data_IF_578343644716
#
_entry.id   IF_578343644716
#
_cell.length_a   1.000
_cell.length_b   1.000
_cell.length_c   1.000
_cell.angle_alpha   90.00
_cell.angle_beta   90.00
_cell.angle_gamma   90.00
#
_symmetry.space_group_name_H-M   'P 1'
#
loop_
_entity.id
_entity.type
_entity.pdbx_description
1 polymer ?
#
# COMPACT_ATOMS: atom_id res chain seq x y z
N UNK A 1 4.22 27.13 -10.39
CA UNK A 1 4.47 26.08 -9.74
C UNK A 1 3.92 24.62 -10.26
N UNK A 2 4.35 23.82 -10.64
CA UNK A 2 3.76 22.09 -10.62
C UNK A 2 3.17 21.48 -9.32
N UNK A 3 2.23 21.86 -9.68
CA UNK A 3 1.06 21.23 -8.07
C UNK A 3 1.74 19.70 -8.70
N UNK A 4 2.29 19.14 -7.43
CA UNK A 4 3.07 17.62 -7.44
C UNK A 4 1.58 17.12 -7.45
N UNK A 5 1.06 16.28 -7.91
CA UNK A 5 -0.41 15.18 -7.76
C UNK A 5 0.25 14.26 -6.73
N UNK A 6 -0.23 13.90 -6.12
CA UNK A 6 -0.43 13.01 -4.79
C UNK A 6 -1.89 12.19 -5.05
N UNK A 7 -1.78 10.69 -4.83
CA UNK A 7 -2.65 9.86 -4.82
C UNK A 7 -2.66 9.00 -3.78
N UNK A 8 -4.32 8.75 -3.38
CA UNK A 8 -4.45 7.72 -1.98
C UNK A 8 -4.80 6.39 -2.82
N UNK A 9 -3.82 5.33 -1.88
CA UNK A 9 -4.10 3.95 -2.32
C UNK A 9 -4.70 3.38 -0.89
N UNK A 10 -5.98 2.58 -0.95
CA UNK A 10 -5.97 2.03 -0.12
C UNK A 10 -6.20 0.44 -0.32
N UNK A 11 -5.20 -0.20 1.08
CA UNK A 11 -4.85 -1.72 1.80
C UNK A 11 -6.19 -2.00 2.32
N UNK A 12 -6.50 -3.17 1.59
CA UNK A 12 -7.47 -4.26 1.34
C UNK A 12 -7.87 -5.40 0.57
N UNK A 13 -7.66 -6.54 0.88
CA UNK A 13 -7.92 -7.64 0.32
C UNK A 13 -8.58 -7.40 -1.20
N UNK A 14 -9.78 -6.58 -1.25
CA UNK A 14 -10.58 -6.23 -2.22
C UNK A 14 -9.54 -5.05 -3.01
N UNK A 15 -8.44 -4.17 -2.81
CA UNK A 15 -7.87 -3.30 -3.30
C UNK A 15 -7.56 -3.32 -4.64
N UNK A 16 -8.23 -2.33 -4.94
CA UNK A 16 -7.56 -2.11 -6.55
C UNK A 16 -6.56 -2.67 -7.24
N UNK A 17 -5.28 -2.04 -5.98
CA UNK A 17 -4.50 -2.24 -6.27
C UNK A 17 -3.73 -3.35 -6.08
N UNK A 18 -2.28 -3.96 -6.66
CA UNK A 18 -1.50 -5.28 -6.20
C UNK A 18 -1.56 -4.95 -4.56
N UNK A 19 -2.42 -5.79 -3.51
CA UNK A 19 -2.06 -5.61 -2.00
C UNK A 19 -1.96 -7.10 -1.91
N UNK A 20 -0.38 -8.03 -1.64
CA UNK A 20 -0.57 -9.05 -1.50
C UNK A 20 -0.15 -9.09 0.05
N UNK A 21 -1.21 -10.08 1.03
CA UNK A 21 -1.14 -10.10 2.27
C UNK A 21 -0.13 -11.35 2.41
N UNK A 22 1.13 -11.57 2.86
CA UNK A 22 1.52 -12.87 3.45
C UNK A 22 1.31 -12.70 4.63
N UNK A 23 0.36 -13.75 5.41
CA UNK A 23 0.33 -13.69 6.65
C UNK A 23 0.32 -15.20 7.07
N UNK A 24 1.17 -16.12 7.29
CA UNK A 24 1.30 -17.29 7.69
C UNK A 24 0.81 -18.38 8.92
N UNK A 25 0.58 -17.61 9.61
CA UNK A 25 0.22 -17.51 11.38
C UNK A 25 -1.00 -17.07 11.65
N UNK A 26 -1.76 -16.40 10.55
CA UNK A 26 -3.10 -15.39 10.84
C UNK A 26 -2.92 -14.81 11.92
N UNK A 27 -2.00 -13.91 12.29
CA UNK A 27 -1.91 -13.10 12.84
C UNK A 27 -2.25 -11.40 12.50
N UNK A 28 -2.29 -11.22 11.27
CA UNK A 28 -2.78 -10.20 10.90
C UNK A 28 -4.71 -10.06 10.65
N UNK A 29 -4.81 -8.86 11.83
CA UNK A 29 -6.32 -8.04 11.39
C UNK A 29 -6.94 -7.18 10.82
N UNK A 30 -7.67 -7.25 9.85
CA UNK A 30 -8.06 -6.47 8.92
C UNK A 30 -9.13 -5.80 9.70
N UNK A 31 -8.64 -4.52 9.96
CA UNK A 31 -10.03 -3.63 10.63
C UNK A 31 -9.95 -2.13 10.21
N UNK A 32 -10.08 -1.54 11.20
CA UNK A 32 -9.30 0.44 10.23
C UNK A 32 -8.15 0.41 9.83
N UNK A 33 -7.09 -0.72 10.34
CA UNK A 33 -5.54 -0.80 10.34
C UNK A 33 -5.26 -2.19 9.91
N UNK A 34 -4.47 -2.76 9.19
CA UNK A 34 -3.88 -4.00 9.33
C UNK A 34 -2.94 -4.06 10.47
N UNK A 35 -3.28 -4.91 11.42
CA UNK A 35 -2.60 -4.89 12.92
C UNK A 35 -2.08 -6.46 13.16
N UNK A 36 -1.04 -6.65 13.38
CA UNK A 36 -0.25 -7.28 13.74
C UNK A 36 -0.11 -7.37 15.63
N UNK A 37 -0.05 -8.60 16.22
CA UNK A 37 0.01 -8.54 17.34
C UNK A 37 1.69 -9.76 18.04
N UNK A 38 2.08 -10.07 17.12
CA UNK A 38 3.40 -11.17 16.95
C UNK A 38 4.59 -10.97 17.86
N UNK A 39 4.91 -11.83 18.50
CA UNK A 39 6.24 -11.77 19.23
C UNK A 39 7.35 -11.40 19.00
N UNK A 40 8.23 -10.58 19.27
CA UNK A 40 9.91 -10.97 18.58
C UNK A 40 10.55 -12.02 18.77
N UNK A 41 11.07 -13.23 18.18
CA UNK A 41 11.87 -14.33 17.77
C UNK A 41 10.88 -15.16 17.25
N UNK A 42 9.54 -15.20 16.53
CA UNK A 42 8.52 -15.63 15.84
C UNK A 42 8.82 -15.84 14.74
N UNK A 43 8.97 -16.55 13.98
CA UNK A 43 9.83 -16.63 12.37
C UNK A 43 9.22 -16.03 11.31
N UNK A 44 8.29 -15.91 11.15
CA UNK A 44 7.04 -15.31 9.76
C UNK A 44 6.39 -14.34 9.74
N UNK A 45 6.87 -12.82 10.50
CA UNK A 45 6.18 -11.77 10.67
C UNK A 45 5.11 -11.04 9.24
N UNK A 46 4.21 -11.06 9.38
CA UNK A 46 3.40 -10.95 8.66
C UNK A 46 3.70 -9.97 7.41
N UNK A 47 3.76 -9.91 5.92
CA UNK A 47 4.41 -8.79 5.20
C UNK A 47 2.88 -8.59 4.60
N UNK A 48 3.00 -7.24 4.09
CA UNK A 48 1.92 -6.59 3.17
C UNK A 48 3.04 -6.19 2.40
N UNK A 49 2.79 -6.79 0.79
CA UNK A 49 3.47 -6.17 -0.60
C UNK A 49 2.70 -5.77 -1.06
N UNK A 50 3.13 -4.50 -1.59
CA UNK A 50 2.39 -3.84 -2.23
C UNK A 50 3.22 -3.15 -3.85
N UNK A 51 2.40 -3.07 -4.91
CA UNK A 51 2.68 -2.64 -6.22
C UNK A 51 2.56 -1.42 -6.57
N UNK A 52 3.44 -0.23 -6.63
CA UNK A 52 3.28 1.07 -6.46
C UNK A 52 4.46 2.03 -7.71
N UNK A 53 3.85 2.76 -8.24
CA UNK A 53 4.98 3.68 -8.72
C UNK A 53 5.14 5.15 -8.68
N UNK A 54 6.01 5.96 -8.18
CA UNK A 54 5.96 6.71 -7.74
C UNK A 54 7.60 7.46 -6.99
N UNK A 55 7.71 8.39 -6.76
CA UNK A 55 8.74 9.15 -6.17
C UNK A 55 9.11 8.79 -5.00
N UNK A 56 7.96 9.04 -4.36
CA UNK A 56 7.83 9.24 -2.09
C UNK A 56 6.50 8.29 -2.06
N UNK A 57 6.48 7.45 -1.09
CA UNK A 57 5.69 6.86 -0.18
C UNK A 57 5.67 7.50 0.97
N UNK A 58 4.02 7.95 1.12
CA UNK A 58 3.90 8.44 2.68
C UNK A 58 2.46 7.42 3.48
N UNK A 59 2.71 6.73 4.46
CA UNK A 59 2.30 5.81 5.29
C UNK A 59 1.92 6.57 6.51
N UNK A 60 1.02 5.80 7.54
CA UNK A 60 0.79 6.12 8.79
C UNK A 60 1.15 5.16 9.90
N UNK A 61 1.80 4.88 10.74
CA UNK A 61 1.83 3.76 12.22
C UNK A 61 0.98 4.07 12.65
N UNK A 62 0.14 3.38 12.90
CA UNK A 62 -0.30 3.42 14.76
C UNK A 62 -0.05 2.01 15.66
N UNK A 63 -0.05 2.10 16.62
CA UNK A 63 0.55 0.99 17.93
C UNK A 63 0.66 1.51 19.14
N UNK A 64 1.02 0.51 19.84
CA UNK A 64 0.92 1.02 21.27
C UNK A 64 2.15 0.01 21.50
N UNK A 65 3.30 0.77 22.74
CA UNK A 65 4.41 -0.71 23.29
C UNK A 65 5.32 -0.50 22.22
N UNK A 66 6.58 -1.78 22.61
CA UNK A 66 7.29 -1.75 21.61
C UNK A 66 7.24 -2.15 19.96
N UNK A 67 7.44 -1.40 19.32
CA UNK A 67 7.17 -1.63 17.55
C UNK A 67 8.51 -1.91 16.94
N UNK A 68 8.32 -2.70 16.15
CA UNK A 68 9.13 -2.63 14.80
C UNK A 68 8.29 -2.70 13.76
N UNK A 69 8.50 -2.18 12.81
CA UNK A 69 8.24 -1.95 11.07
C UNK A 69 9.51 -1.77 10.70
N UNK A 70 9.58 -2.69 9.77
CA UNK A 70 10.42 -2.78 8.41
C UNK A 70 9.37 -2.20 6.97
N UNK A 71 10.05 -1.34 6.09
CA UNK A 71 9.61 -0.66 5.06
C UNK A 71 10.84 -0.98 4.21
N UNK A 72 10.49 -1.79 2.87
CA UNK A 72 12.03 -1.87 2.24
C UNK A 72 11.37 -2.25 0.60
N UNK A 73 12.03 -1.51 -0.55
CA UNK A 73 11.77 -1.45 -1.51
C UNK A 73 12.57 -2.17 -2.83
N UNK A 74 11.83 -2.59 -3.71
CA UNK A 74 12.39 -3.72 -5.03
C UNK A 74 12.20 -3.00 -6.10
N UNK A 75 12.99 -3.71 -6.94
CA UNK A 75 11.91 -3.55 -8.04
C UNK A 75 12.00 -4.50 -9.29
N UNK A 76 12.25 -5.65 -8.75
CA UNK A 76 12.46 -7.22 -9.21
C UNK A 76 12.03 -7.85 -8.22
N UNK A 77 11.03 -7.60 -6.83
CA UNK A 77 10.83 -8.87 -5.85
C UNK A 77 11.76 -9.80 -5.33
N UNK A 78 12.85 -9.70 -5.68
CA UNK A 78 13.79 -10.84 -5.72
C UNK A 78 14.87 -9.81 -4.68
N UNK A 79 15.43 -8.74 -4.80
CA UNK A 79 15.81 -7.71 -4.27
C UNK A 79 15.51 -6.40 -3.47
N UNK A 80 16.15 -6.68 -2.30
CA UNK A 80 15.33 -5.60 -1.42
C UNK A 80 16.21 -4.89 -0.41
N UNK A 81 15.81 -3.46 -1.03
CA UNK A 81 16.61 -2.24 -0.09
C UNK A 81 15.84 -1.59 0.94
N UNK A 82 16.49 -1.72 1.86
CA UNK A 82 15.84 -1.60 3.17
C UNK A 82 15.58 0.33 3.26
N UNK A 83 14.04 0.54 3.50
CA UNK A 83 13.93 2.16 2.99
C UNK A 83 13.42 3.03 4.64
N UNK A 84 12.94 2.06 5.14
CA UNK A 84 12.72 2.41 6.72
C UNK A 84 12.65 1.78 7.59
N UNK A 85 12.92 1.52 8.73
CA UNK A 85 12.93 0.91 10.07
C UNK A 85 12.93 1.59 11.29
N UNK A 86 11.67 1.26 11.98
CA UNK A 86 11.47 1.93 13.15
C UNK A 86 11.72 0.13 14.44
N UNK A 87 12.39 0.80 15.49
CA UNK A 87 12.44 -0.36 16.17
C UNK A 87 12.57 0.01 17.88
N UNK A 88 11.40 0.52 18.31
CA UNK A 88 11.63 1.27 19.32
C UNK A 88 10.64 1.03 20.64
N UNK A 89 10.40 1.43 21.66
CA UNK A 89 9.45 1.06 22.76
C UNK A 89 8.61 2.40 22.36
N UNK A 90 7.30 2.67 21.82
CA UNK A 90 6.32 3.88 22.05
C UNK A 90 5.71 4.29 23.32
N UNK A 91 6.18 5.32 23.35
CA UNK A 91 5.60 6.42 24.95
C UNK A 91 4.98 6.99 24.40
N UNK A 92 4.90 8.16 25.47
CA UNK A 92 4.12 9.31 25.18
C UNK A 92 4.92 10.71 24.76
N UNK A 93 6.27 10.46 25.05
CA UNK A 93 7.24 11.20 24.98
C UNK A 93 8.26 10.73 23.33
N UNK A 94 7.49 9.45 23.09
CA UNK A 94 8.44 9.41 21.79
C UNK A 94 8.70 10.31 20.54
N UNK A 95 10.19 10.16 19.96
CA UNK A 95 9.97 11.92 19.19
C UNK A 95 9.51 11.36 17.58
N UNK A 96 8.73 12.58 17.39
CA UNK A 96 7.97 12.26 15.95
C UNK A 96 6.53 11.35 16.02
N UNK A 97 6.14 10.64 17.12
CA UNK A 97 5.25 9.89 17.92
C UNK A 97 3.85 11.14 18.02
N UNK A 98 2.67 10.94 17.80
CA UNK A 98 2.07 11.80 18.57
C UNK A 98 0.47 10.30 19.22
N UNK A 99 0.51 10.31 20.75
CA UNK A 99 -0.14 10.05 20.96
C UNK A 99 -1.75 10.28 21.71
N UNK A 100 -2.57 9.35 21.82
CA UNK A 100 -3.78 9.70 21.98
C UNK A 100 -4.55 8.72 23.23
N UNK A 101 -5.45 9.26 23.91
CA UNK A 101 -6.40 8.44 24.66
C UNK A 101 -7.72 7.67 23.63
N UNK A 102 -7.46 6.64 23.14
CA UNK A 102 -9.07 5.81 22.29
C UNK A 102 -9.01 4.26 23.36
N UNK A 103 -10.56 4.82 23.82
CA UNK A 103 -11.12 3.23 23.78
C UNK A 103 -10.81 2.95 25.13
N UNK A 104 -9.96 4.00 26.34
CA UNK A 104 -9.21 3.31 27.17
C UNK A 104 -7.71 2.90 27.57
N UNK A 105 -7.26 3.09 26.07
CA UNK A 105 -5.85 2.76 26.48
C UNK A 105 -4.98 4.09 25.49
N UNK A 106 -3.60 3.91 26.00
CA UNK A 106 -2.57 4.81 24.90
C UNK A 106 -2.66 4.02 23.82
N UNK A 107 -3.02 5.07 22.76
CA UNK A 107 -2.55 5.01 21.50
C UNK A 107 -1.82 6.01 20.56
N UNK A 108 -0.61 5.43 20.16
CA UNK A 108 0.18 6.40 19.20
C UNK A 108 0.50 6.07 17.35
N UNK A 109 0.71 7.02 17.11
CA UNK A 109 0.61 7.46 15.43
C UNK A 109 1.65 7.86 14.99
N UNK A 110 2.29 7.71 14.23
CA UNK A 110 3.71 8.23 13.22
C UNK A 110 3.19 8.11 11.97
N UNK A 111 3.47 9.18 11.19
CA UNK A 111 3.52 9.40 9.59
C UNK A 111 4.84 9.43 9.22
N UNK A 112 4.99 8.68 8.64
CA UNK A 112 6.53 8.84 7.66
C UNK A 112 6.57 8.70 6.13
N UNK A 113 7.23 9.37 5.51
CA UNK A 113 7.82 9.29 4.62
C UNK A 113 9.35 8.94 3.96
N UNK A 114 9.15 8.17 2.75
CA UNK A 114 9.94 7.45 2.32
C UNK A 114 9.98 7.76 0.19
N UNK A 115 12.03 8.41 0.13
CA UNK A 115 11.94 7.67 -1.35
C UNK A 115 11.49 6.67 -2.22
N UNK A 116 10.70 6.54 -2.93
CA UNK A 116 10.66 5.26 -3.43
C UNK A 116 10.87 5.38 -4.87
N UNK A 117 11.97 5.99 -5.47
CA UNK A 117 12.24 6.35 -6.85
C UNK A 117 13.77 4.95 -7.41
N UNK A 118 12.55 4.65 -8.20
CA UNK A 118 13.28 3.32 -9.09
C UNK A 118 12.74 2.16 -8.63
N UNK A 119 11.66 1.88 -7.11
CA UNK A 119 11.25 1.42 -6.66
C UNK A 119 9.79 0.63 -7.33
N UNK A 120 9.53 -0.35 -7.44
CA UNK A 120 7.90 -1.11 -8.12
C UNK A 120 7.25 -1.77 -6.86
N UNK A 121 8.02 -2.28 -5.60
CA UNK A 121 7.12 -2.83 -5.33
C UNK A 121 7.80 -2.37 -3.59
N UNK A 122 6.95 -2.22 -2.92
CA UNK A 122 7.22 -2.05 -1.54
C UNK A 122 6.82 -3.25 -0.02
N UNK A 123 7.36 -3.52 0.72
CA UNK A 123 7.25 -4.55 1.47
C UNK A 123 7.43 -3.92 2.64
N UNK A 124 6.21 -3.79 3.51
CA UNK A 124 5.54 -3.45 5.14
C UNK A 124 6.19 -4.67 5.46
N UNK A 125 6.86 -5.01 6.75
CA UNK A 125 6.87 -6.09 7.46
C UNK A 125 6.52 -5.45 9.13
N UNK A 126 5.43 -6.28 9.53
CA UNK A 126 5.16 -5.82 10.82
C UNK A 126 4.92 -6.93 12.19
N UNK A 127 6.28 -6.23 13.07
CA UNK A 127 6.08 -7.50 13.93
C UNK A 127 6.19 -6.42 15.38
N UNK A 128 5.72 -6.78 16.39
CA UNK A 128 6.00 -6.00 17.56
C UNK A 128 6.80 -7.23 18.84
N UNK A 129 7.00 -5.81 19.52
CA UNK A 129 7.96 -6.18 20.55
C UNK A 129 7.35 -7.04 21.67
N UNK A 130 8.05 -7.64 22.43
CA UNK A 130 7.98 -8.39 23.66
C UNK A 130 6.93 -7.67 24.81
N UNK A 131 5.68 -8.08 24.85
CA UNK A 131 4.59 -7.70 25.86
C UNK A 131 3.28 -8.19 25.07
N UNK A 132 2.10 -8.99 25.82
CA UNK A 132 0.75 -8.86 25.91
C UNK A 132 -0.21 -7.50 24.77
N UNK A 133 0.42 -6.52 25.60
CA UNK A 133 0.17 -5.04 25.41
C UNK A 133 0.11 -4.42 23.55
N UNK A 134 1.46 -5.30 23.00
CA UNK A 134 2.34 -4.17 22.39
C UNK A 134 1.34 -5.06 21.14
N UNK A 135 1.39 -3.87 20.04
CA UNK A 135 0.75 -3.87 18.75
C UNK A 135 1.07 -3.23 17.43
N UNK A 136 1.42 -3.47 16.14
CA UNK A 136 1.64 -2.48 16.09
C UNK A 136 0.48 -2.79 14.68
N UNK A 137 0.19 -1.28 13.75
CA UNK A 137 -0.62 -1.49 12.64
C UNK A 137 -0.31 -0.52 11.67
N UNK A 138 -0.36 -0.79 10.44
CA UNK A 138 -0.71 -0.24 9.08
C UNK A 138 -1.75 0.69 8.65
N UNK A 139 -2.01 2.28 9.16
CA UNK A 139 -3.21 3.05 8.27
C UNK A 139 -3.48 2.35 7.10
N UNK A 140 -4.96 1.85 6.41
CA UNK A 140 -5.01 1.74 5.02
C UNK A 140 -5.08 2.47 4.42
N UNK A 141 -4.85 3.27 4.34
CA UNK A 141 -4.70 4.97 3.62
C UNK A 141 -3.03 5.33 3.04
N UNK A 142 -2.39 5.24 2.07
CA UNK A 142 -1.01 5.49 1.98
C UNK A 142 -1.19 6.09 0.67
N UNK A 143 -0.31 7.48 0.77
CA UNK A 143 -0.44 8.21 -0.13
C UNK A 143 1.01 7.89 -0.79
N UNK A 144 0.73 7.91 -2.57
CA UNK A 144 2.31 8.20 -3.35
C UNK A 144 2.05 9.65 -4.01
N UNK A 145 3.58 10.07 -4.37
CA UNK A 145 3.73 10.94 -5.18
C UNK A 145 4.44 10.84 -6.71
N UNK A 146 4.13 11.40 -7.71
CA UNK A 146 4.59 11.78 -8.91
C UNK A 146 3.67 10.23 -9.34
N UNK A 147 2.49 9.81 -8.97
CA UNK A 147 2.21 9.25 -10.98
C UNK A 147 0.88 8.50 -10.03
N UNK A 148 -0.32 8.92 -10.73
CA UNK A 148 -1.70 8.36 -10.48
C UNK A 148 -2.30 6.99 -11.04
N UNK A 149 -2.94 6.33 -9.95
CA UNK A 149 -4.01 5.29 -10.35
C UNK A 149 -4.17 5.58 -12.02
N UNK A 150 -4.64 4.65 -12.61
CA UNK A 150 -5.44 4.81 -14.22
C UNK A 150 -6.64 5.51 -13.58
N UNK A 151 -7.13 6.74 -14.04
CA UNK A 151 -8.34 6.92 -13.71
C UNK A 151 -9.50 6.69 -14.58
N UNK A 152 -9.53 5.06 -14.31
CA UNK A 152 -10.54 4.14 -15.42
C UNK A 152 -11.80 5.20 -16.00
N UNK A 153 -12.67 6.17 -15.51
CA UNK A 153 -13.57 6.05 -16.04
C UNK A 153 -13.43 7.27 -17.17
N UNK A 154 -12.30 8.33 -16.47
CA UNK A 154 -12.03 9.62 -17.57
C UNK A 154 -10.97 8.91 -18.80
N UNK A 155 -10.95 7.78 -18.40
CA UNK A 155 -9.79 6.93 -19.46
C UNK A 155 -10.67 6.66 -20.53
N UNK A 156 -11.83 6.12 -20.28
CA UNK A 156 -12.90 5.56 -21.22
C UNK A 156 -13.37 6.73 -21.72
N UNK A 157 -13.70 7.71 -20.95
CA UNK A 157 -14.17 8.79 -21.77
C UNK A 157 -13.52 9.52 -22.90
N UNK A 158 -12.10 9.65 -22.63
CA UNK A 158 -11.38 10.15 -23.54
C UNK A 158 -11.36 9.13 -24.68
N UNK A 159 -11.86 7.95 -24.63
CA UNK A 159 -11.66 6.76 -25.53
C UNK A 159 -13.21 6.60 -26.49
N UNK A 160 -13.29 7.23 -27.95
CA UNK A 160 -14.25 7.33 -28.27
C UNK A 160 -14.89 5.55 -28.45
N UNK A 161 -13.93 4.50 -28.62
CA UNK A 161 -14.38 3.50 -28.93
C UNK A 161 -13.03 2.32 -28.43
N UNK A 162 -13.53 1.41 -27.36
CA UNK A 162 -12.72 0.59 -26.73
C UNK A 162 -12.28 -0.56 -28.03
N UNK A 163 -10.95 -0.94 -27.92
CA UNK A 163 -10.14 -1.89 -28.62
C UNK A 163 -9.71 -2.74 -28.22
N UNK A 164 -8.66 -3.77 -29.01
CA UNK A 164 -8.06 -5.05 -28.59
C UNK A 164 -6.36 -3.94 -27.96
N UNK A 165 -6.76 -3.36 -29.03
CA UNK A 165 -5.20 -2.12 -28.46
C UNK A 165 -5.43 -1.73 -27.63
N UNK A 166 -6.49 -1.28 -26.61
CA UNK A 166 -6.56 -0.67 -25.50
C UNK A 166 -6.26 -1.73 -23.73
N UNK A 167 -7.03 -2.99 -24.66
CA UNK A 167 -6.48 -4.41 -23.26
C UNK A 167 -5.26 -4.33 -23.33
N UNK A 168 -4.69 -4.75 -24.68
CA UNK A 168 -3.37 -4.66 -25.00
C UNK A 168 -2.35 -3.64 -24.15
N UNK A 169 -2.55 -2.43 -24.37
CA UNK A 169 -1.64 -1.55 -23.82
C UNK A 169 -1.90 -1.32 -22.23
N UNK A 170 -3.33 -1.62 -21.48
CA UNK A 170 -3.26 -2.10 -20.14
C UNK A 170 -2.73 -3.10 -19.45
N UNK A 171 -2.46 -4.75 -20.47
CA UNK A 171 -1.45 -5.21 -19.99
C UNK A 171 -0.11 -5.47 -20.42
N UNK A 172 -0.08 -4.37 -20.75
CA UNK A 172 1.66 -4.31 -21.27
C UNK A 172 2.08 -2.73 -20.26
N UNK A 173 1.46 -2.28 -19.37
CA UNK A 173 0.91 -1.75 -18.59
C UNK A 173 1.31 -2.46 -16.89
N UNK A 174 0.04 -3.13 -17.18
CA UNK A 174 0.01 -3.92 -16.27
C UNK A 174 1.08 -4.49 -15.87
N UNK A 175 1.79 -5.38 -16.77
CA UNK A 175 2.94 -6.01 -16.60
C UNK A 175 4.13 -5.21 -16.65
N UNK A 176 4.77 -4.01 -16.78
CA UNK A 176 5.35 -2.83 -16.27
C UNK A 176 6.23 -2.79 -17.60
N UNK A 177 5.81 -3.08 -18.98
CA UNK A 177 6.72 -3.29 -20.06
C UNK A 177 6.31 -2.47 -20.67
N UNK A 178 4.87 -1.59 -20.28
CA UNK A 178 4.50 0.05 -21.16
C UNK A 178 4.58 1.13 -19.58
N UNK A 179 4.63 2.16 -20.20
CA UNK A 179 4.68 3.43 -19.07
C UNK A 179 3.28 4.04 -20.19
N UNK A 180 2.08 4.63 -19.45
CA UNK A 180 0.94 5.16 -19.40
C UNK A 180 0.63 6.20 -18.71
N UNK A 181 1.52 6.61 -18.33
CA UNK A 181 1.48 7.75 -17.20
C UNK A 181 0.90 7.21 -16.07
N UNK A 182 0.09 6.60 -15.95
CA UNK A 182 -1.00 5.45 -14.98
C UNK A 182 -0.18 4.74 -14.41
N UNK A 183 -0.47 4.22 -13.30
CA UNK A 183 -0.73 2.28 -12.27
C UNK A 183 -1.68 2.17 -12.75
N UNK A 184 -1.64 1.02 -13.71
CA UNK A 184 -2.32 0.15 -14.46
C UNK A 184 -2.75 -1.28 -13.18
N UNK A 185 -3.99 -1.71 -12.95
CA UNK A 185 -4.68 -2.72 -12.12
C UNK A 185 -5.31 -3.89 -12.60
N UNK A 186 -5.39 -4.98 -12.06
CA UNK A 186 -6.05 -6.15 -12.89
C UNK A 186 -7.31 -5.93 -12.98
N UNK A 187 -8.12 -5.00 -12.10
CA UNK A 187 -9.49 -4.56 -12.38
C UNK A 187 -9.23 -3.46 -13.58
N UNK A 188 -8.57 -2.66 -13.78
CA UNK A 188 -8.52 -1.92 -15.17
C UNK A 188 -8.85 -2.59 -16.26
N UNK A 189 -7.75 -3.69 -16.67
CA UNK A 189 -7.86 -4.71 -17.43
C UNK A 189 -9.09 -5.17 -17.43
N UNK A 190 -9.95 -5.99 -16.64
CA UNK A 190 -10.81 -6.67 -16.67
C UNK A 190 -12.09 -5.57 -16.80
N UNK A 191 -11.93 -4.98 -16.67
CA UNK A 191 -12.90 -3.62 -16.74
C UNK A 191 -12.85 -2.85 -18.45
N UNK A 192 -11.91 -3.15 -19.26
CA UNK A 192 -11.74 -2.64 -20.31
C UNK A 192 -12.17 -3.63 -20.85
N UNK A 193 -11.98 -5.02 -21.06
CA UNK A 193 -11.77 -6.14 -21.43
C UNK A 193 -13.84 -6.68 -21.40
N UNK A 194 -14.00 -6.01 -20.31
CA UNK A 194 -15.86 -6.18 -20.69
C UNK A 194 -15.97 -5.30 -21.10
N UNK A 195 -16.06 -3.86 -21.37
CA UNK A 195 -16.47 -2.47 -22.32
C UNK A 195 -16.06 -3.22 -23.48
N UNK A 196 -15.04 -3.68 -24.25
CA UNK A 196 -14.67 -4.23 -25.01
C UNK A 196 -16.00 -5.58 -25.93
N UNK A 197 -15.94 -5.84 -24.86
CA UNK A 197 -17.55 -7.17 -25.17
C UNK A 197 -18.63 -6.51 -25.29
N UNK A 198 -18.96 -4.96 -24.93
CA UNK A 198 -20.29 -4.46 -24.76
C UNK A 198 -21.02 -4.76 -23.27
N UNK A 199 -20.80 -5.38 -22.50
CA UNK A 199 -21.03 -5.58 -21.27
C UNK A 199 -20.84 -4.06 -20.41
N UNK A 200 -21.67 -3.81 -19.75
CA UNK A 200 -21.56 -2.87 -18.52
C UNK A 200 -20.88 -2.32 -17.62
N UNK A 201 -20.05 -1.57 -17.60
CA UNK A 201 -19.18 -1.37 -16.57
C UNK A 201 -19.52 -0.19 -15.62
N UNK A 202 -19.75 -0.69 -14.22
CA UNK A 202 -19.80 -0.01 -12.88
C UNK A 202 -18.59 0.57 -12.71
N UNK A 203 -18.13 1.66 -12.95
CA UNK A 203 -17.34 2.10 -12.22
C UNK A 203 -17.24 2.91 -10.02
N UNK A 204 -18.19 2.16 -10.00
CA UNK A 204 -18.04 1.91 -8.21
C UNK A 204 -17.86 3.18 -7.40
N UNK A 205 -18.78 3.99 -7.19
CA UNK A 205 -18.42 5.25 -5.83
C UNK A 205 -18.83 4.39 -5.08
#
# INVERSE_FOLDING_TARGET
>A
MVNMEESEIFLSYDSPYLVEVQDPDGVLSENAAWVSNRRKGDEAAPTIIIRVKGSKLKFTMKGRGYILVKVEGSSDMKTWQNLYTESREVSESGEGWMCLYEFGGLVCYKTVEVSIEQKEFIRFTLMDGIGDENWIGLVKVITVRNKLPLPLCNWFLSRPQITSIDIAELVLAYNGIKDIGFVVVRKDVEGVAKLYKGEEYDCGW
#
